data_IF_898206454572
#
_entry.id   IF_898206454572
#
_cell.length_a   1.000
_cell.length_b   1.000
_cell.length_c   1.000
_cell.angle_alpha   90.00
_cell.angle_beta   90.00
_cell.angle_gamma   90.00
#
_symmetry.space_group_name_H-M   'P 1'
#
loop_
_entity.id
_entity.type
_entity.pdbx_description
1 polymer ?
#
# COMPACT_ATOMS: atom_id res chain seq x y z
N UNK A 1 -8.10 -59.61 -0.27
CA UNK A 1 -7.49 -59.05 0.99
C UNK A 1 -7.60 -57.42 0.84
N UNK A 2 -8.36 -56.63 1.49
CA UNK A 2 -8.14 -55.19 1.21
C UNK A 2 -7.20 -54.47 2.49
N UNK A 3 -6.50 -53.89 1.86
CA UNK A 3 -5.78 -52.94 2.62
C UNK A 3 -5.80 -51.66 1.93
N UNK A 4 -7.39 -51.20 2.69
CA UNK A 4 -7.89 -49.84 2.89
C UNK A 4 -6.09 -49.06 3.68
N UNK A 5 -5.42 -48.51 2.38
CA UNK A 5 -4.28 -47.93 3.46
C UNK A 5 -5.16 -46.32 4.19
N UNK A 6 -4.70 -46.66 5.61
CA UNK A 6 -5.09 -45.51 6.36
C UNK A 6 -4.38 -44.15 5.81
N UNK A 7 -4.42 -43.36 4.95
CA UNK A 7 -3.98 -41.76 4.69
C UNK A 7 -3.94 -41.40 6.15
N UNK A 8 -2.55 -41.14 6.94
CA UNK A 8 -1.97 -41.00 7.64
C UNK A 8 -2.60 -39.06 7.81
N UNK A 9 -2.81 -38.56 8.95
CA UNK A 9 -3.33 -37.32 8.91
C UNK A 9 -2.35 -36.04 8.74
N UNK A 10 -0.96 -36.53 9.41
CA UNK A 10 0.40 -35.76 8.42
C UNK A 10 0.25 -35.83 6.83
N UNK A 11 0.26 -37.06 6.12
CA UNK A 11 -0.16 -37.33 4.76
C UNK A 11 -1.15 -36.67 3.95
N UNK A 12 -2.11 -36.63 4.55
CA UNK A 12 -2.85 -36.02 3.92
C UNK A 12 -2.90 -34.31 4.12
N UNK A 13 -2.36 -33.72 5.27
CA UNK A 13 -1.83 -32.62 5.21
C UNK A 13 -0.56 -32.21 4.32
N UNK A 14 0.58 -32.81 4.07
CA UNK A 14 1.51 -32.88 3.43
C UNK A 14 0.78 -33.03 1.64
N UNK A 15 -0.07 -33.05 1.63
CA UNK A 15 -0.84 -33.48 0.25
C UNK A 15 -1.20 -32.58 -0.15
N UNK A 16 -2.36 -31.97 0.99
CA UNK A 16 -3.25 -31.00 0.70
C UNK A 16 -2.17 -29.61 0.46
N UNK A 17 -1.06 -29.88 1.69
CA UNK A 17 -0.33 -28.51 1.27
C UNK A 17 1.02 -27.93 0.20
N UNK A 18 0.62 -28.82 -0.67
CA UNK A 18 1.42 -29.03 -2.19
C UNK A 18 0.17 -28.35 -2.98
N UNK A 19 -0.97 -27.83 -3.30
CA UNK A 19 -1.99 -27.37 -3.56
C UNK A 19 -2.03 -26.18 -2.73
N UNK A 20 -2.41 -25.96 -1.62
CA UNK A 20 -2.97 -25.09 -0.77
C UNK A 20 -1.96 -23.81 -0.04
N UNK A 21 -0.74 -24.42 0.32
CA UNK A 21 0.38 -24.29 1.13
C UNK A 21 0.90 -22.85 0.53
N UNK A 22 0.75 -22.12 -0.34
CA UNK A 22 1.87 -20.96 -0.41
C UNK A 22 1.31 -19.31 0.70
N UNK A 23 -0.03 -19.84 0.45
CA UNK A 23 -0.55 -18.53 1.93
C UNK A 23 -1.04 -18.73 2.90
N UNK A 24 -1.13 -20.16 3.38
CA UNK A 24 -0.81 -20.22 4.68
C UNK A 24 0.35 -20.41 5.67
N UNK A 25 1.26 -21.46 4.48
CA UNK A 25 2.12 -21.42 5.66
C UNK A 25 3.39 -20.44 5.82
N UNK A 26 3.31 -19.01 5.64
CA UNK A 26 3.86 -18.25 6.12
C UNK A 26 3.39 -17.68 7.61
N UNK A 27 2.23 -18.37 7.63
CA UNK A 27 1.44 -18.34 9.16
C UNK A 27 1.65 -19.25 10.18
N UNK A 28 2.80 -20.24 10.04
CA UNK A 28 2.82 -20.94 11.06
C UNK A 28 3.49 -20.95 12.19
N UNK A 29 4.15 -19.67 12.16
CA UNK A 29 5.53 -18.88 13.14
C UNK A 29 5.06 -17.83 14.18
N UNK A 30 3.79 -17.92 14.53
CA UNK A 30 3.43 -16.96 15.76
C UNK A 30 2.90 -17.30 16.72
N UNK A 31 2.80 -17.55 18.09
CA UNK A 31 2.66 -18.11 18.89
C UNK A 31 1.31 -17.22 19.80
N UNK A 32 0.40 -17.16 20.05
CA UNK A 32 -0.57 -16.51 21.19
C UNK A 32 -1.77 -14.90 19.85
N UNK A 33 -2.53 -15.26 19.54
CA UNK A 33 -3.58 -14.29 19.58
C UNK A 33 -5.05 -14.62 19.09
N UNK A 34 -6.04 -13.89 20.53
CA UNK A 34 -7.21 -14.49 20.37
C UNK A 34 -7.99 -13.56 18.83
N UNK A 35 -8.63 -14.77 17.94
CA UNK A 35 -9.59 -14.42 17.14
C UNK A 35 -10.07 -12.96 17.44
N UNK A 36 -10.14 -12.03 17.68
CA UNK A 36 -10.89 -10.90 17.58
C UNK A 36 -12.86 -10.85 17.02
N UNK A 37 -13.40 -11.09 17.25
CA UNK A 37 -14.87 -10.17 16.20
C UNK A 37 -14.48 -9.08 15.74
N UNK A 38 -14.38 -9.26 14.67
CA UNK A 38 -14.46 -7.83 14.18
C UNK A 38 -14.92 -6.39 14.47
N UNK A 39 -14.93 -5.73 15.03
CA UNK A 39 -15.13 -4.50 16.00
C UNK A 39 -16.49 -3.56 15.30
N UNK A 40 -17.20 -3.09 16.21
CA UNK A 40 -18.37 -2.43 15.57
C UNK A 40 -17.63 -0.96 14.96
N UNK A 41 -17.39 -0.06 13.77
CA UNK A 41 -16.72 0.76 13.95
C UNK A 41 -17.25 1.77 15.34
N UNK A 42 -16.22 2.64 15.62
CA UNK A 42 -16.64 3.70 16.79
C UNK A 42 -17.46 5.35 16.70
N UNK A 43 -17.24 5.04 15.25
CA UNK A 43 -18.16 6.43 14.18
C UNK A 43 -18.95 5.82 13.24
N UNK A 44 -20.09 6.71 12.39
CA UNK A 44 -19.80 6.60 11.24
C UNK A 44 -19.04 6.28 10.14
N UNK A 45 -18.51 5.28 9.68
CA UNK A 45 -17.14 5.33 8.35
C UNK A 45 -17.39 6.96 7.63
N UNK A 46 -16.94 7.52 7.00
CA UNK A 46 -16.62 8.17 5.58
C UNK A 46 -16.48 7.11 4.67
N UNK A 47 -15.55 6.45 4.81
CA UNK A 47 -15.36 5.20 3.53
C UNK A 47 -15.16 4.32 4.11
N UNK A 48 -15.46 2.98 3.58
CA UNK A 48 -15.68 1.41 3.67
C UNK A 48 -14.15 0.51 3.36
N UNK A 49 -13.45 1.30 2.46
CA UNK A 49 -12.41 0.68 1.60
C UNK A 49 -10.90 1.48 1.28
N UNK A 50 -10.36 1.31 0.94
CA UNK A 50 -9.15 1.56 0.75
C UNK A 50 -8.24 1.37 -0.28
N UNK A 51 -7.95 2.06 -1.25
CA UNK A 51 -6.59 1.57 -2.22
C UNK A 51 -5.50 2.34 -1.85
N UNK A 52 -4.45 1.82 -1.66
CA UNK A 52 -3.11 2.30 -0.96
C UNK A 52 -2.15 2.29 -2.18
N UNK A 53 -1.79 3.20 -3.07
CA UNK A 53 -0.55 3.29 -4.00
C UNK A 53 0.73 3.61 -3.25
N UNK A 54 1.97 2.90 -3.14
CA UNK A 54 2.66 3.32 -2.46
C UNK A 54 3.89 2.93 -3.35
N UNK A 55 4.87 4.57 -3.43
CA UNK A 55 5.74 4.56 -4.44
C UNK A 55 7.08 4.62 -3.72
N UNK A 56 7.95 3.95 -3.96
CA UNK A 56 9.24 2.79 -3.35
C UNK A 56 10.32 4.11 -3.64
N UNK A 57 11.17 3.87 -3.02
CA UNK A 57 12.11 5.28 -3.46
C UNK A 57 12.83 6.88 -3.27
N UNK A 58 11.29 7.54 -2.48
CA UNK A 58 11.54 8.75 -2.14
C UNK A 58 10.87 9.42 -3.58
N UNK A 59 9.49 9.56 -3.59
CA UNK A 59 9.54 10.24 -4.46
C UNK A 59 9.33 12.13 -4.32
N UNK A 60 9.78 12.92 -5.46
CA UNK A 60 9.99 14.26 -5.44
C UNK A 60 9.03 15.00 -5.45
N UNK A 61 8.51 15.93 -4.24
CA UNK A 61 7.68 16.71 -4.27
C UNK A 61 7.93 18.23 -4.63
N UNK A 62 9.30 18.47 -4.97
CA UNK A 62 9.48 19.56 -5.59
C UNK A 62 9.51 19.49 -7.14
N UNK A 63 9.49 18.43 -7.60
CA UNK A 63 9.58 18.04 -8.89
C UNK A 63 7.92 17.57 -9.51
N UNK A 64 7.13 17.63 -8.43
CA UNK A 64 5.67 16.90 -9.10
C UNK A 64 4.45 17.52 -7.96
N UNK A 65 3.85 18.02 -6.65
CA UNK A 65 2.72 18.74 -6.35
C UNK A 65 3.26 19.94 -5.10
N UNK A 66 4.62 20.29 -5.48
CA UNK A 66 4.66 21.01 -4.35
C UNK A 66 5.45 22.34 -4.96
N UNK A 67 4.98 23.49 -5.87
CA UNK A 67 5.20 23.96 -6.47
C UNK A 67 6.44 25.32 -5.52
N UNK A 68 7.50 25.22 -6.42
CA UNK A 68 8.07 26.58 -5.54
C UNK A 68 8.98 27.24 -6.28
N UNK A 69 7.94 28.49 -6.67
CA UNK A 69 8.98 29.75 -7.58
C UNK A 69 9.97 30.21 -7.53
N UNK A 70 10.62 30.10 -5.88
CA UNK A 70 12.12 30.94 -5.57
C UNK A 70 12.97 29.69 -5.29
N UNK A 71 12.86 28.25 -5.55
CA UNK A 71 13.51 27.25 -6.18
C UNK A 71 14.50 27.18 -7.40
N UNK A 72 13.52 27.76 -7.97
CA UNK A 72 13.93 28.64 -9.81
C UNK A 72 14.89 29.40 -9.83
N UNK A 73 14.23 30.18 -9.01
CA UNK A 73 15.37 31.81 -8.73
C UNK A 73 16.43 31.43 -8.12
N UNK A 74 16.64 30.45 -7.19
CA UNK A 74 17.92 30.29 -6.69
C UNK A 74 18.25 28.97 -7.27
N UNK A 75 18.27 28.39 -8.54
CA UNK A 75 19.41 27.40 -9.09
C UNK A 75 20.69 27.96 -9.23
N UNK A 76 21.64 27.14 -8.79
CA UNK A 76 22.91 26.64 -8.98
C UNK A 76 23.60 27.57 -8.00
N UNK A 77 22.42 28.25 -6.70
CA UNK A 77 23.34 28.88 -5.63
C UNK A 77 23.05 27.66 -4.64
N UNK A 78 24.12 28.12 -3.53
CA UNK A 78 24.95 27.40 -2.21
C UNK A 78 23.06 27.58 -1.19
N UNK A 79 22.68 26.05 -0.86
CA UNK A 79 21.78 26.36 0.42
C UNK A 79 22.23 27.42 1.81
N UNK A 80 21.70 28.20 2.06
CA UNK A 80 21.75 29.16 2.82
C UNK A 80 20.99 28.43 3.93
N UNK A 81 21.31 27.84 5.25
CA UNK A 81 21.03 27.28 6.28
C UNK A 81 21.91 27.59 7.56
N UNK A 82 21.31 27.55 8.62
CA UNK A 82 21.98 28.20 9.97
C UNK A 82 23.08 26.43 10.28
N UNK A 83 22.29 25.26 9.88
CA UNK A 83 22.89 23.97 10.37
C UNK A 83 22.75 23.25 8.85
N UNK A 84 24.40 22.40 8.88
CA UNK A 84 24.29 21.72 7.66
C UNK A 84 23.02 20.71 7.30
N UNK A 85 22.27 20.41 6.87
CA UNK A 85 21.30 19.53 6.23
C UNK A 85 21.97 18.35 6.71
N UNK A 86 20.96 17.77 7.50
CA UNK A 86 20.93 16.02 7.57
C UNK A 86 20.63 15.04 6.04
N UNK A 87 21.70 14.95 5.23
CA UNK A 87 21.25 13.95 4.05
C UNK A 87 21.65 12.71 3.62
N UNK A 88 21.32 11.42 3.46
CA UNK A 88 21.50 10.54 3.60
C UNK A 88 23.34 9.94 3.16
N UNK A 89 23.41 10.40 2.14
CA UNK A 89 24.75 10.41 1.51
C UNK A 89 26.04 11.59 1.89
N UNK A 90 25.57 12.33 2.63
CA UNK A 90 26.60 13.74 3.37
C UNK A 90 26.88 14.50 2.26
N UNK A 91 26.49 14.29 0.70
CA UNK A 91 26.67 15.21 -0.13
C UNK A 91 25.29 16.45 -0.36
N UNK A 92 26.01 17.79 -0.20
CA UNK A 92 25.03 19.02 -0.23
C UNK A 92 25.99 19.84 -1.61
N UNK A 93 25.03 19.75 -2.59
CA UNK A 93 25.37 20.33 -3.85
C UNK A 93 24.43 21.83 -3.96
N UNK A 94 24.19 22.19 -5.32
CA UNK A 94 23.67 23.58 -5.42
C UNK A 94 22.18 23.24 -5.56
N UNK A 95 21.58 24.31 -4.68
CA UNK A 95 19.68 24.19 -5.36
C UNK A 95 19.87 23.84 -6.69
N UNK A 96 18.65 23.06 -7.36
CA UNK A 96 18.43 22.68 -8.55
C UNK A 96 16.71 23.12 -8.76
N UNK A 97 16.68 23.47 -9.66
CA UNK A 97 15.15 23.91 -10.05
C UNK A 97 14.62 22.11 -10.35
N UNK A 98 13.12 22.20 -10.47
CA UNK A 98 12.48 21.23 -11.21
C UNK A 98 12.87 20.96 -12.36
N UNK A 99 12.70 19.67 -12.87
CA UNK A 99 12.90 19.55 -14.39
C UNK A 99 11.27 19.63 -15.04
N UNK A 100 10.14 19.88 -14.49
CA UNK A 100 9.23 19.81 -15.27
C UNK A 100 8.19 21.31 -15.01
N UNK A 101 7.34 21.72 -15.84
CA UNK A 101 6.88 23.08 -16.03
C UNK A 101 5.96 22.29 -14.37
N UNK A 102 5.25 23.89 -13.87
CA UNK A 102 4.16 23.67 -12.93
C UNK A 102 3.08 24.45 -13.74
N UNK A 103 1.87 24.12 -13.72
CA UNK A 103 0.32 24.74 -13.95
C UNK A 103 -0.56 24.36 -12.90
N UNK A 104 -1.31 25.45 -12.83
CA UNK A 104 -2.32 25.22 -12.28
C UNK A 104 -3.24 24.18 -12.87
N UNK A 105 -4.07 23.29 -12.14
CA UNK A 105 -5.02 22.07 -12.72
C UNK A 105 -6.39 22.48 -11.93
N UNK A 106 -6.99 21.83 -12.91
CA UNK A 106 -8.83 22.00 -12.37
C UNK A 106 -9.32 23.18 -12.06
N UNK A 107 -10.63 23.11 -11.79
CA UNK A 107 -11.14 24.26 -11.10
C UNK A 107 -10.79 24.80 -9.78
N UNK A 108 -9.75 23.73 -8.84
CA UNK A 108 -9.24 24.31 -7.64
C UNK A 108 -8.03 25.34 -8.11
N UNK A 109 -7.46 25.11 -9.19
CA UNK A 109 -6.16 25.65 -9.48
C UNK A 109 -5.43 24.68 -8.75
N UNK A 110 -5.08 23.58 -8.20
CA UNK A 110 -3.95 22.76 -7.71
C UNK A 110 -2.69 22.93 -8.74
N UNK A 111 -1.50 23.36 -8.17
CA UNK A 111 -0.48 23.18 -8.86
C UNK A 111 0.04 21.90 -9.02
N UNK A 112 0.36 21.62 -10.07
CA UNK A 112 0.67 20.01 -10.58
C UNK A 112 1.79 20.27 -11.14
N UNK A 113 2.98 19.36 -11.66
CA UNK A 113 4.31 19.74 -12.68
C UNK A 113 3.47 18.23 -13.98
N UNK A 114 4.12 19.09 -15.43
CA UNK A 114 3.36 18.44 -16.17
C UNK A 114 4.70 16.78 -16.24
N UNK A 115 5.03 16.34 -14.70
CA UNK A 115 5.35 14.51 -14.77
C UNK A 115 4.26 14.31 -14.90
N UNK A 116 3.16 14.87 -14.27
CA UNK A 116 2.01 14.01 -14.05
C UNK A 116 1.04 13.93 -14.51
N UNK A 117 1.09 14.70 -16.05
CA UNK A 117 -0.35 15.44 -17.26
C UNK A 117 -1.66 14.39 -17.15
N UNK A 118 -1.88 12.66 -16.21
CA UNK A 118 -2.91 12.31 -16.56
C UNK A 118 -3.78 12.64 -14.78
N UNK A 119 -2.89 12.59 -13.88
CA UNK A 119 -3.50 12.45 -12.59
C UNK A 119 -3.63 14.50 -12.45
N UNK A 120 -3.28 15.19 -13.30
CA UNK A 120 -3.83 16.06 -13.44
C UNK A 120 -4.95 16.38 -14.08
N UNK A 121 -5.55 15.58 -14.89
CA UNK A 121 -6.55 15.92 -15.15
C UNK A 121 -7.66 15.17 -13.82
N UNK A 122 -7.89 15.13 -12.68
CA UNK A 122 -7.87 14.76 -11.72
C UNK A 122 -7.75 15.54 -10.46
N UNK A 123 -7.32 16.73 -10.56
CA UNK A 123 -6.73 17.80 -9.31
C UNK A 123 -8.23 17.84 -8.86
N UNK A 124 -8.93 18.10 -9.05
CA UNK A 124 -10.08 18.55 -8.29
C UNK A 124 -10.90 17.43 -6.99
N UNK A 125 -10.06 15.95 -7.36
CA UNK A 125 -10.38 15.19 -6.49
C UNK A 125 -9.56 14.34 -5.23
N UNK A 126 -8.56 15.59 -5.24
CA UNK A 126 -7.42 15.58 -4.68
C UNK A 126 -7.18 16.32 -3.51
N UNK A 127 -6.73 15.48 -2.45
CA UNK A 127 -6.69 16.42 -1.14
C UNK A 127 -4.73 16.11 -0.83
N UNK A 128 -3.67 17.21 -1.10
CA UNK A 128 -2.77 17.12 -1.72
C UNK A 128 -2.07 17.41 0.18
N UNK A 129 -1.07 16.67 0.70
CA UNK A 129 -0.72 17.48 1.77
C UNK A 129 0.96 17.23 1.88
N UNK A 130 1.20 18.85 1.99
CA UNK A 130 2.72 19.17 1.30
C UNK A 130 3.35 19.28 2.41
N UNK A 131 3.35 18.60 3.65
CA UNK A 131 3.82 18.88 5.03
C UNK A 131 4.15 17.39 5.94
N UNK A 132 3.97 16.27 4.71
CA UNK A 132 4.70 15.39 5.36
C UNK A 132 5.98 15.15 6.22
N UNK A 133 6.15 14.74 7.09
CA UNK A 133 7.32 14.10 8.09
C UNK A 133 7.46 12.93 8.02
N UNK A 134 8.78 12.27 8.12
CA UNK A 134 9.38 11.36 8.25
C UNK A 134 10.53 11.03 9.55
N UNK A 135 10.76 10.36 10.19
CA UNK A 135 11.98 9.72 10.86
C UNK A 135 12.74 9.33 10.28
N UNK A 136 12.28 8.99 9.21
CA UNK A 136 14.07 8.16 8.35
C UNK A 136 14.43 8.41 6.61
N UNK A 137 15.65 8.85 6.90
CA UNK A 137 15.83 8.92 5.13
C UNK A 137 16.55 7.76 4.84
N UNK A 138 16.59 6.16 5.52
CA UNK A 138 16.83 5.36 4.61
C UNK A 138 15.67 4.26 4.67
N UNK A 139 15.64 3.77 3.31
CA UNK A 139 14.37 3.21 2.37
C UNK A 139 13.74 2.01 3.21
N UNK A 140 14.37 1.27 4.20
CA UNK A 140 13.41 0.02 4.59
C UNK A 140 13.36 0.81 5.99
N UNK A 141 13.52 1.19 6.85
CA UNK A 141 13.28 1.75 7.78
C UNK A 141 11.46 2.67 7.74
N UNK A 142 12.23 3.77 6.53
CA UNK A 142 11.13 4.65 6.29
C UNK A 142 10.05 4.00 5.63
N UNK A 143 10.12 3.27 4.63
CA UNK A 143 8.93 2.08 4.48
C UNK A 143 7.96 1.34 5.36
N UNK A 144 8.83 0.97 6.23
CA UNK A 144 7.93 0.50 7.29
C UNK A 144 7.55 1.24 8.27
N UNK A 145 8.00 2.68 8.38
CA UNK A 145 7.37 3.51 9.30
C UNK A 145 5.99 4.11 8.05
N UNK A 146 6.02 3.93 7.00
CA UNK A 146 5.00 4.29 6.16
C UNK A 146 3.77 3.28 6.25
N UNK A 147 3.96 2.01 6.25
CA UNK A 147 3.29 0.89 6.10
C UNK A 147 2.88 0.70 7.67
N UNK A 148 3.36 0.51 8.59
CA UNK A 148 3.02 0.40 10.09
C UNK A 148 3.42 1.63 11.22
N UNK A 149 3.73 2.50 10.93
CA UNK A 149 3.81 3.86 12.12
C UNK A 149 5.32 3.44 12.37
N UNK A 150 6.23 2.44 12.48
CA UNK A 150 6.87 2.24 13.16
C UNK A 150 8.33 1.87 12.45
N UNK A 151 9.58 2.21 12.41
CA UNK A 151 10.76 2.23 11.80
C UNK A 151 11.41 0.95 11.60
N UNK A 152 10.94 -0.13 12.56
CA UNK A 152 11.18 -1.34 12.77
C UNK A 152 10.36 -2.77 12.47
N UNK A 153 10.89 -3.69 11.74
CA UNK A 153 9.93 -4.95 11.29
C UNK A 153 9.31 -5.73 12.59
N UNK A 154 8.38 -6.15 12.52
CA UNK A 154 7.72 -7.12 13.37
C UNK A 154 6.39 -6.29 14.25
N UNK A 155 5.84 -5.07 13.18
CA UNK A 155 4.71 -4.18 13.59
C UNK A 155 3.84 -5.03 12.79
N UNK A 156 2.51 -5.02 12.90
CA UNK A 156 1.60 -4.70 11.71
C UNK A 156 1.66 -3.86 11.25
N UNK A 157 1.00 -3.93 9.71
CA UNK A 157 0.75 -2.79 8.96
C UNK A 157 -0.41 -2.55 8.81
N UNK A 158 -0.71 -1.03 8.63
CA UNK A 158 -1.95 -0.47 8.47
C UNK A 158 -3.18 -1.41 7.84
N UNK A 159 -2.95 -2.04 6.18
CA UNK A 159 -4.08 -3.17 6.36
C UNK A 159 -4.18 -4.03 7.35
N UNK A 160 -3.30 -4.62 7.87
CA UNK A 160 -4.06 -5.76 8.81
C UNK A 160 -4.41 -5.06 9.89
N UNK A 161 -4.39 -3.74 10.49
CA UNK A 161 -4.73 -3.11 11.18
C UNK A 161 -6.29 -2.95 11.24
N UNK A 162 -6.77 -2.76 9.82
CA UNK A 162 -8.06 -2.52 9.20
C UNK A 162 -8.92 -3.59 9.25
N UNK A 163 -7.87 -4.87 8.87
CA UNK A 163 -8.30 -5.84 8.59
C UNK A 163 -8.96 -6.37 10.21
N UNK A 164 -7.95 -6.46 11.36
CA UNK A 164 -8.30 -6.98 12.39
C UNK A 164 -9.73 -5.65 13.03
N UNK A 165 -9.05 -4.61 12.94
CA UNK A 165 -10.57 -3.95 13.37
C UNK A 165 -12.00 -3.66 12.63
N UNK A 166 -11.93 -3.86 11.35
CA UNK A 166 -13.64 -3.84 10.68
C UNK A 166 -13.92 -5.12 10.04
N UNK A 167 -12.71 -6.43 9.67
CA UNK A 167 -13.21 -8.01 9.53
C UNK A 167 -13.46 -7.88 7.99
N UNK A 168 -13.82 -8.51 7.69
CA UNK A 168 -14.26 -8.94 5.63
C UNK A 168 -15.39 -8.27 5.46
N UNK A 169 -15.96 -7.79 4.28
CA UNK A 169 -16.82 -7.34 3.63
C UNK A 169 -17.51 -8.71 2.18
N UNK A 170 -16.26 -9.55 2.57
CA UNK A 170 -16.91 -10.77 1.73
C UNK A 170 -16.29 -12.15 2.44
N UNK A 171 -16.88 -13.54 1.81
CA UNK A 171 -16.78 -14.71 2.61
C UNK A 171 -15.29 -15.21 1.98
N UNK A 172 -15.26 -14.95 0.33
CA UNK A 172 -14.79 -15.47 -0.62
C UNK A 172 -12.92 -14.88 -0.88
N UNK A 173 -12.89 -13.77 -0.36
CA UNK A 173 -11.60 -12.65 -0.86
C UNK A 173 -10.69 -12.29 0.52
N UNK A 174 -9.50 -11.80 0.64
CA UNK A 174 -8.95 -11.51 1.84
C UNK A 174 -9.38 -9.96 2.10
N UNK A 175 -9.25 -10.24 3.10
CA UNK A 175 -10.20 -8.28 4.16
C UNK A 175 -8.81 -7.71 3.32
N UNK A 176 -7.50 -8.04 3.17
CA UNK A 176 -6.42 -7.26 2.84
C UNK A 176 -5.98 -7.94 1.50
N UNK A 177 -5.48 -7.21 0.14
CA UNK A 177 -4.88 -7.99 -0.45
C UNK A 177 -3.67 -6.74 -1.31
N UNK A 178 -2.76 -7.25 -1.65
CA UNK A 178 -1.17 -6.68 -1.80
C UNK A 178 -1.28 -7.05 -3.42
N UNK A 179 -0.58 -5.82 -4.16
CA UNK A 179 -0.20 -5.90 -5.66
C UNK A 179 1.32 -5.04 -5.74
N UNK A 180 2.47 -6.36 -5.53
CA UNK A 180 3.64 -5.60 -5.82
C UNK A 180 3.56 -5.33 -7.13
N UNK A 181 5.05 -4.50 -7.28
CA UNK A 181 5.00 -4.26 -8.50
C UNK A 181 5.78 -5.61 -9.24
N UNK A 182 5.70 -5.29 -10.72
CA UNK A 182 5.57 -6.84 -11.64
C UNK A 182 7.14 -6.96 -12.00
N UNK A 183 8.03 -5.95 -11.57
CA UNK A 183 9.71 -6.10 -11.85
C UNK A 183 10.76 -6.16 -10.38
N UNK A 184 9.62 -6.25 -9.24
CA UNK A 184 9.88 -6.45 -8.45
C UNK A 184 9.53 -6.35 -7.28
N UNK A 185 10.30 -6.56 -5.42
CA UNK A 185 9.81 -6.44 -4.22
C UNK A 185 10.61 -4.58 -4.13
N UNK A 186 9.18 -4.12 -3.26
CA UNK A 186 9.57 -3.20 -2.34
C UNK A 186 10.65 -2.92 -1.45
N UNK A 187 11.61 -2.44 -0.91
CA UNK A 187 12.21 -2.49 0.20
C UNK A 187 11.53 -3.15 1.54
N UNK A 188 12.34 -4.18 2.34
CA UNK A 188 11.78 -4.58 3.72
C UNK A 188 10.94 -5.71 2.93
N UNK A 189 10.70 -5.86 1.59
CA UNK A 189 10.15 -6.94 1.28
C UNK A 189 8.97 -7.35 1.51
N UNK A 190 8.49 -8.80 2.37
CA UNK A 190 7.18 -9.08 2.33
C UNK A 190 7.01 -8.55 4.09
N UNK A 191 8.02 -7.84 5.01
CA UNK A 191 7.69 -7.28 5.90
C UNK A 191 6.84 -5.83 5.67
N UNK A 192 6.29 -5.62 4.72
CA UNK A 192 5.48 -4.41 4.10
C UNK A 192 4.18 -4.76 4.40
N UNK A 193 3.54 -6.22 4.39
CA UNK A 193 2.45 -6.23 4.69
C UNK A 193 2.27 -7.66 5.58
N UNK A 194 3.07 -7.39 6.63
CA UNK A 194 2.92 -8.72 7.80
C UNK A 194 2.07 -8.47 8.43
N UNK A 195 1.33 -9.23 9.09
CA UNK A 195 0.26 -9.06 9.80
C UNK A 195 1.25 -8.43 11.52
N UNK A 196 2.42 -9.25 12.01
CA UNK A 196 3.15 -8.48 13.03
C UNK A 196 2.91 -9.23 13.99
N UNK A 197 2.75 -9.09 15.08
CA UNK A 197 1.71 -9.55 16.22
C UNK A 197 0.66 -10.20 15.87
N UNK A 198 0.02 -9.12 15.30
CA UNK A 198 -2.04 -9.84 15.18
C UNK A 198 -1.65 -11.23 14.39
N UNK A 199 -3.22 -11.58 14.97
CA UNK A 199 -3.52 -12.67 14.46
C UNK A 199 -2.82 -13.05 12.69
N UNK A 200 -2.43 -14.24 12.12
CA UNK A 200 -2.14 -14.32 10.80
C UNK A 200 -2.84 -14.44 9.47
N UNK A 201 -4.54 -14.59 10.06
CA UNK A 201 -5.51 -14.43 9.42
C UNK A 201 -5.66 -13.08 8.61
N UNK A 202 -4.81 -11.58 9.68
CA UNK A 202 -4.46 -10.14 9.04
C UNK A 202 -3.82 -10.02 8.35
N UNK A 203 -2.78 -10.84 7.80
CA UNK A 203 -1.69 -10.71 6.71
C UNK A 203 -2.31 -10.41 5.45
N UNK A 204 -1.50 -9.42 5.19
CA UNK A 204 -1.95 -8.86 3.56
C UNK A 204 -1.38 -10.12 2.44
N UNK A 205 -2.41 -10.54 1.77
CA UNK A 205 -2.35 -12.02 0.77
C UNK A 205 -1.59 -10.81 -0.30
N UNK A 206 -0.25 -11.43 -1.20
CA UNK A 206 -0.01 -10.82 -2.17
C UNK A 206 -0.61 -11.42 -3.75
N UNK A 207 -1.21 -10.83 -4.38
CA UNK A 207 -1.73 -11.19 -5.99
C UNK A 207 -0.75 -10.88 -7.10
N UNK A 208 -0.40 -12.05 -7.53
CA UNK A 208 0.84 -11.29 -8.83
C UNK A 208 -0.33 -10.81 -10.21
N UNK A 209 -0.53 -9.48 -10.70
CA UNK A 209 -0.68 -9.28 -11.44
C UNK A 209 -0.23 -9.38 -12.87
N UNK A 210 1.20 -9.71 -13.17
CA UNK A 210 1.96 -9.99 -14.62
C UNK A 210 2.37 -10.90 -14.41
N UNK A 211 2.92 -11.97 -15.79
CA UNK A 211 3.55 -13.05 -15.62
C UNK A 211 2.33 -14.30 -16.47
N UNK A 212 2.81 -15.50 -16.68
CA UNK A 212 2.20 -16.73 -16.52
C UNK A 212 1.74 -17.30 -15.25
N UNK A 213 0.91 -18.04 -15.30
CA UNK A 213 0.15 -18.62 -14.00
C UNK A 213 -1.33 -17.97 -13.48
N UNK A 214 -1.34 -18.38 -12.01
CA UNK A 214 -2.21 -18.02 -11.11
C UNK A 214 -2.02 -16.86 -10.51
N UNK A 215 -2.74 -15.95 -9.96
CA UNK A 215 -2.19 -14.27 -9.62
C UNK A 215 -1.91 -14.62 -8.31
N UNK A 216 -2.07 -15.70 -7.09
CA UNK A 216 -2.05 -16.28 -6.36
C UNK A 216 -0.89 -17.75 -6.52
N UNK A 217 0.32 -17.98 -5.76
CA UNK A 217 1.46 -19.22 -6.14
C UNK A 217 0.39 -20.10 -5.36
N UNK A 218 0.54 -21.26 -5.90
CA UNK A 218 -0.07 -22.84 -5.73
C UNK A 218 -1.47 -22.76 -4.83
N UNK A 219 -2.25 -21.45 -5.39
CA UNK A 219 -3.42 -21.60 -5.70
C UNK A 219 -4.32 -22.99 -5.80
N UNK A 220 -3.86 -23.70 -7.08
CA UNK A 220 -4.79 -25.13 -7.62
C UNK A 220 -3.35 -26.07 -6.86
N UNK A 221 -3.60 -27.07 -6.94
CA UNK A 221 -3.07 -28.57 -6.90
C UNK A 221 -1.92 -28.64 -8.06
N UNK A 222 -0.59 -29.29 -7.96
CA UNK A 222 0.40 -29.21 -8.96
C UNK A 222 -0.61 -30.32 -9.84
N UNK A 223 -1.69 -31.17 -9.87
CA UNK A 223 -2.01 -32.62 -10.20
C UNK A 223 -3.65 -32.14 -10.43
N UNK A 224 -4.75 -32.54 -11.06
CA UNK A 224 -5.55 -32.06 -11.20
C UNK A 224 -6.02 -33.09 -10.34
N UNK A 225 -7.20 -32.81 -9.30
CA UNK A 225 -7.87 -33.67 -8.47
C UNK A 225 -9.20 -33.44 -8.87
N UNK A 226 -10.35 -34.37 -8.88
CA UNK A 226 -11.64 -34.37 -9.19
C UNK A 226 -12.13 -33.82 -7.83
N UNK A 227 -13.16 -32.74 -8.19
CA UNK A 227 -14.04 -32.02 -7.54
C UNK A 227 -15.06 -32.88 -6.76
N UNK A 228 -15.39 -33.98 -6.30
CA UNK A 228 -15.75 -34.80 -5.56
C UNK A 228 -14.91 -34.93 -4.66
N UNK A 229 -13.79 -35.38 -5.50
CA UNK A 229 -12.64 -35.58 -4.00
C UNK A 229 -12.08 -35.13 -3.39
N UNK A 230 -12.05 -33.66 -4.13
CA UNK A 230 -11.49 -32.49 -3.29
C UNK A 230 -13.06 -31.70 -2.30
N UNK A 231 -13.68 -31.85 -2.91
CA UNK A 231 -14.97 -31.77 -2.12
C UNK A 231 -15.22 -32.30 -0.30
N UNK A 232 -15.35 -34.01 -0.79
CA UNK A 232 -15.29 -34.31 0.25
C UNK A 232 -13.74 -34.43 1.36
N UNK A 233 -12.81 -34.28 0.99
CA UNK A 233 -11.28 -34.43 1.81
C UNK A 233 -12.07 -32.95 2.75
N UNK A 234 -12.30 -31.56 1.30
CA UNK A 234 -12.69 -30.42 2.76
C UNK A 234 -13.43 -30.87 3.57
N UNK A 235 -14.68 -31.45 3.48
CA UNK A 235 -15.63 -31.60 4.18
C UNK A 235 -14.97 -32.41 5.85
N UNK A 236 -14.33 -34.02 5.33
CA UNK A 236 -13.70 -34.83 6.35
C UNK A 236 -12.56 -33.60 7.04
N UNK A 237 -11.39 -32.54 6.15
CA UNK A 237 -11.05 -32.00 7.09
C UNK A 237 -11.59 -30.93 8.23
N UNK A 238 -12.69 -30.54 7.74
CA UNK A 238 -13.69 -29.67 8.40
C UNK A 238 -14.14 -30.41 9.82
N UNK A 239 -14.14 -31.43 9.40
CA UNK A 239 -15.16 -32.41 10.43
C UNK A 239 -13.96 -32.47 11.49
N UNK A 240 -12.30 -33.07 11.17
CA UNK A 240 -11.57 -33.52 11.87
C UNK A 240 -11.55 -31.97 13.05
N UNK A 241 -11.06 -31.17 12.40
CA UNK A 241 -11.00 -29.78 13.03
C UNK A 241 -11.72 -29.31 13.79
N UNK A 242 -12.99 -29.66 13.82
CA UNK A 242 -14.41 -29.14 14.98
C UNK A 242 -14.09 -30.07 15.52
N UNK A 243 -13.92 -31.22 16.02
CA UNK A 243 -13.65 -32.44 16.56
C UNK A 243 -12.54 -32.01 17.61
N UNK A 244 -10.94 -31.33 16.94
CA UNK A 244 -10.26 -31.32 17.79
C UNK A 244 -9.82 -30.04 18.52
N UNK A 245 -11.23 -29.10 18.01
CA UNK A 245 -11.58 -27.47 18.64
C UNK A 245 -12.64 -28.05 19.75
N UNK A 246 -13.65 -29.49 19.63
CA UNK A 246 -14.31 -29.26 20.80
C UNK A 246 -13.20 -30.23 22.12
N UNK A 247 -11.93 -31.18 21.28
CA UNK A 247 -11.18 -31.70 22.21
C UNK A 247 -10.60 -31.06 23.00
N UNK A 248 -10.27 -29.71 22.35
CA UNK A 248 -8.90 -28.63 22.77
C UNK A 248 -9.24 -27.73 23.50
N UNK A 249 -10.59 -27.41 23.55
CA UNK A 249 -11.54 -26.40 24.42
C UNK A 249 -11.02 -24.66 23.26
N UNK A 250 -11.85 -23.93 23.67
CA UNK A 250 -11.69 -22.74 23.42
C UNK A 250 -10.12 -22.41 22.79
N UNK A 251 -10.17 -22.11 21.55
CA UNK A 251 -8.13 -22.28 21.40
C UNK A 251 -8.31 -21.29 19.23
N UNK A 252 -8.04 -19.85 19.79
CA UNK A 252 -8.57 -18.43 18.95
C UNK A 252 -7.13 -19.00 17.71
N UNK A 253 -6.09 -19.83 17.99
CA UNK A 253 -5.17 -19.35 17.27
C UNK A 253 -5.03 -20.76 16.64
N UNK A 254 -6.20 -21.59 16.99
CA UNK A 254 -6.64 -22.89 16.08
C UNK A 254 -7.58 -22.66 15.30
N UNK A 255 -8.52 -22.10 15.69
CA UNK A 255 -9.84 -20.84 14.57
C UNK A 255 -9.42 -20.40 14.30
N UNK A 256 -8.29 -19.72 14.27
CA UNK A 256 -7.67 -18.39 13.44
C UNK A 256 -7.06 -19.36 12.19
N UNK A 257 -6.44 -20.41 12.20
CA UNK A 257 -5.86 -21.46 11.58
C UNK A 257 -6.94 -22.16 10.08
N UNK A 258 -8.44 -22.25 10.69
CA UNK A 258 -8.85 -23.43 10.33
C UNK A 258 -9.82 -22.29 9.47
N UNK A 259 -10.21 -20.98 9.74
CA UNK A 259 -10.31 -19.87 9.03
C UNK A 259 -9.67 -19.65 8.09
N UNK A 260 -8.31 -19.89 7.92
CA UNK A 260 -7.60 -19.26 6.85
C UNK A 260 -7.50 -20.53 5.86
N UNK A 261 -7.39 -21.81 6.24
CA UNK A 261 -7.80 -23.05 5.22
C UNK A 261 -8.94 -22.66 4.42
N UNK A 262 -10.18 -22.57 5.13
CA UNK A 262 -11.56 -22.38 4.45
C UNK A 262 -11.69 -21.15 3.50
N UNK A 263 -10.67 -20.10 4.08
CA UNK A 263 -10.74 -19.00 3.03
C UNK A 263 -10.27 -19.52 1.54
N UNK A 264 -8.39 -19.92 1.99
CA UNK A 264 -8.12 -20.85 1.02
C UNK A 264 -8.79 -21.63 -0.26
N UNK A 265 -9.32 -21.90 0.11
CA UNK A 265 -10.48 -22.85 -0.40
C UNK A 265 -11.73 -22.02 -0.77
N UNK A 266 -12.21 -21.49 -0.15
CA UNK A 266 -13.00 -20.37 -1.13
C UNK A 266 -12.25 -19.22 -2.19
N UNK A 267 -11.11 -18.78 -2.01
CA UNK A 267 -10.14 -18.37 -3.28
C UNK A 267 -10.16 -19.07 -4.10
N UNK A 268 -10.14 -20.44 -4.51
CA UNK A 268 -9.99 -21.16 -5.58
C UNK A 268 -10.82 -20.84 -6.79
N UNK A 269 -11.88 -20.31 -6.29
CA UNK A 269 -13.31 -20.28 -6.85
C UNK A 269 -13.27 -18.43 -7.50
N UNK A 270 -12.99 -18.06 -6.34
CA UNK A 270 -13.05 -16.22 -6.44
C UNK A 270 -12.14 -15.83 -7.53
N UNK A 271 -10.83 -16.27 -6.49
CA UNK A 271 -9.57 -15.19 -7.28
C UNK A 271 -9.67 -15.77 -8.55
N UNK A 272 -9.57 -16.28 -9.91
CA UNK A 272 -9.76 -16.60 -10.92
C UNK A 272 -10.57 -15.20 -11.85
N UNK A 273 -11.49 -15.74 -11.11
CA UNK A 273 -13.28 -14.78 -11.51
C UNK A 273 -12.31 -13.18 -11.03
N UNK A 274 -12.27 -13.09 -10.02
CA UNK A 274 -11.99 -11.68 -9.52
C UNK A 274 -10.29 -11.11 -10.45
N UNK A 275 -10.01 -11.97 -11.03
CA UNK A 275 -8.12 -11.48 -11.68
C UNK A 275 -8.63 -11.50 -12.94
N UNK A 276 -9.69 -11.75 -13.93
CA UNK A 276 -9.94 -12.17 -15.26
C UNK A 276 -10.53 -11.09 -15.60
N UNK A 277 -9.41 -10.43 -16.84
CA UNK A 277 -10.05 -8.95 -17.45
C UNK A 277 -10.94 -8.78 -18.91
N UNK A 278 -11.01 -10.34 -18.84
CA UNK A 278 -11.93 -10.44 -20.26
C UNK A 278 -13.90 -9.87 -20.27
N UNK A 279 -14.58 -9.38 -19.12
CA UNK A 279 -15.37 -8.84 -19.12
C UNK A 279 -15.37 -7.26 -18.91
N UNK A 280 -14.12 -6.99 -19.37
CA UNK A 280 -13.76 -5.39 -19.14
C UNK A 280 -13.87 -4.80 -20.55
N UNK A 281 -14.78 -3.66 -21.02
CA UNK A 281 -14.73 -3.12 -22.17
C UNK A 281 -13.16 -2.56 -23.27
N UNK A 282 -12.94 -3.00 -23.78
CA UNK A 282 -11.99 -1.87 -24.56
C UNK A 282 -11.48 -0.39 -24.26
N UNK A 283 -12.75 0.00 -23.88
CA UNK A 283 -12.33 1.22 -23.76
C UNK A 283 -12.02 1.39 -22.66
N UNK A 284 -12.29 0.60 -21.34
CA UNK A 284 -11.81 0.47 -19.97
C UNK A 284 -10.23 -0.33 -20.18
N UNK A 285 -10.15 -0.67 -20.82
CA UNK A 285 -8.73 -1.58 -21.37
C UNK A 285 -7.51 -0.28 -21.82
N UNK A 286 -8.41 0.18 -22.72
CA UNK A 286 -7.53 1.32 -23.35
C UNK A 286 -7.22 2.58 -21.59
N UNK A 287 -7.93 3.30 -21.63
CA UNK A 287 -8.17 4.55 -20.21
C UNK A 287 -7.12 3.96 -19.26
N UNK A 288 -7.20 2.47 -18.74
CA UNK A 288 -6.00 1.96 -18.02
C UNK A 288 -4.85 1.68 -18.75
N UNK A 289 -4.72 2.19 -19.75
CA UNK A 289 -3.70 2.22 -20.63
C UNK A 289 -2.85 0.88 -20.92
N UNK A 290 -3.79 -0.30 -20.98
CA UNK A 290 -3.85 -1.67 -21.11
C UNK A 290 -2.67 -1.93 -22.45
N UNK A 291 -3.19 -1.54 -23.21
CA UNK A 291 -2.61 -1.25 -24.59
C UNK A 291 -1.13 -0.52 -24.82
N UNK A 292 -0.78 0.15 -23.86
CA UNK A 292 0.76 0.57 -24.10
C UNK A 292 1.68 -0.34 -22.95
N UNK A 293 3.24 -0.88 -23.28
CA UNK A 293 3.96 -1.47 -22.77
C UNK A 293 3.89 -0.61 -21.41
N UNK A 294 4.58 0.13 -21.40
CA UNK A 294 4.77 1.03 -20.30
C UNK A 294 4.08 1.57 -19.01
N UNK A 295 2.58 0.89 -19.25
CA UNK A 295 1.82 0.98 -18.45
C UNK A 295 0.72 0.19 -18.24
N UNK A 296 0.87 -1.22 -19.44
CA UNK A 296 0.39 -2.33 -19.20
C UNK A 296 0.33 -3.12 -17.63
N UNK A 297 1.49 -2.93 -16.89
CA UNK A 297 1.58 -4.30 -15.96
C UNK A 297 0.81 -3.19 -14.19
N UNK A 298 1.21 -2.31 -14.27
CA UNK A 298 0.50 -1.33 -13.21
C UNK A 298 -0.85 -0.80 -13.33
N UNK A 299 -1.63 -0.50 -14.95
CA UNK A 299 -2.90 -0.26 -15.41
C UNK A 299 -3.89 -1.63 -14.99
N UNK A 300 -2.78 -3.29 -15.02
CA UNK A 300 -3.84 -4.05 -14.79
C UNK A 300 -4.00 -4.11 -13.18
N UNK A 301 -2.58 -3.86 -12.60
CA UNK A 301 -3.04 -3.68 -11.05
C UNK A 301 -3.82 -2.89 -10.20
N UNK A 302 -3.78 -1.09 -11.26
CA UNK A 302 -4.97 -0.46 -10.65
C UNK A 302 -6.36 -0.99 -11.17
N UNK A 303 -6.88 -1.78 -12.25
CA UNK A 303 -7.78 -2.36 -13.03
C UNK A 303 -8.50 -3.28 -11.42
N UNK A 304 -7.50 -4.58 -11.47
CA UNK A 304 -7.33 -5.38 -10.32
C UNK A 304 -7.87 -4.93 -9.06
N UNK A 305 -7.42 -3.72 -8.75
CA UNK A 305 -7.72 -3.14 -7.30
C UNK A 305 -9.60 -2.14 -7.70
N UNK A 306 -9.31 -1.92 -8.41
CA UNK A 306 -11.20 -1.58 -8.60
C UNK A 306 -11.90 -3.20 -8.19
N UNK A 307 -11.74 -4.19 -8.67
CA UNK A 307 -12.06 -4.86 -8.86
C UNK A 307 -12.62 -6.28 -7.48
N UNK A 308 -10.89 -6.24 -7.00
CA UNK A 308 -11.15 -6.10 -6.04
C UNK A 308 -12.30 -5.31 -4.73
N UNK A 309 -12.85 -4.41 -4.52
CA UNK A 309 -13.11 -3.39 -3.99
C UNK A 309 -14.72 -3.61 -4.67
N UNK A 310 -15.05 -3.67 -5.66
CA UNK A 310 -16.46 -4.62 -6.00
C UNK A 310 -16.86 -5.84 -5.65
N UNK A 311 -15.67 -6.90 -4.84
CA UNK A 311 -15.82 -8.13 -4.74
C UNK A 311 -15.99 -7.96 -2.85
N UNK A 312 -15.53 -6.38 -2.43
CA UNK A 312 -15.78 -6.56 -1.30
C UNK A 312 -14.33 -6.72 -0.59
N UNK A 313 -13.32 -6.65 -0.95
CA UNK A 313 -11.73 -6.24 -0.47
C UNK A 313 -11.66 -5.17 0.47
N UNK A 314 -11.76 -4.93 1.54
CA UNK A 314 -11.08 -3.72 2.20
C UNK A 314 -10.07 -2.92 2.34
N UNK A 315 -9.00 -3.88 1.72
CA UNK A 315 -7.46 -2.76 1.91
C UNK A 315 -6.87 -3.58 1.01
N UNK A 316 -6.75 -2.94 -0.48
CA UNK A 316 -5.53 -3.05 -1.50
C UNK A 316 -4.61 -2.55 -1.39
N UNK A 317 -3.68 -2.42 -1.65
CA UNK A 317 -2.24 -2.13 -1.57
C UNK A 317 -1.21 -2.32 -2.70
N UNK A 318 -1.13 -1.25 -3.19
CA UNK A 318 -0.12 -1.72 -5.03
C UNK A 318 1.29 -0.78 -4.24
N UNK A 319 2.45 -1.49 -4.82
CA UNK A 319 3.36 -1.12 -4.95
C UNK A 319 4.17 -0.67 -6.43
N UNK A 320 4.39 0.54 -6.19
CA UNK A 320 5.39 1.24 -8.04
C UNK A 320 6.75 1.56 -7.21
N UNK A 321 7.67 0.86 -7.83
CA UNK A 321 9.17 0.42 -7.98
C UNK A 321 9.14 -1.15 -7.05
N UNK A 322 10.19 -1.72 -7.69
CA UNK A 322 11.07 -2.79 -7.22
C UNK A 322 12.16 -2.07 -6.05
N UNK A 323 12.96 -3.57 -6.01
CA UNK A 323 14.40 -3.47 -4.79
C UNK A 323 15.41 -2.68 -5.59
N UNK A 324 15.94 -2.22 -4.39
CA UNK A 324 17.17 -1.07 -4.45
C UNK A 324 18.32 -1.78 -4.88
N UNK A 325 18.91 -1.31 -6.35
CA UNK A 325 20.18 -1.71 -6.91
C UNK A 325 20.13 -0.85 -8.45
N UNK A 326 21.09 -1.51 -9.00
CA UNK A 326 21.34 -1.40 -10.66
C UNK A 326 20.90 -2.69 -11.65
N UNK A 327 19.62 -2.35 -12.26
CA UNK A 327 19.35 -0.96 -13.09
C UNK A 327 18.39 -0.90 -11.57
N UNK A 328 18.16 0.64 -11.57
CA UNK A 328 17.12 1.72 -10.46
C UNK A 328 15.64 0.94 -10.72
N UNK A 329 14.80 0.77 -10.92
CA UNK A 329 13.15 0.39 -11.09
C UNK A 329 12.46 0.72 -10.17
N UNK A 330 12.92 1.86 -9.34
CA UNK A 330 12.17 2.34 -8.19
C UNK A 330 12.22 4.02 -8.49
N UNK A 331 11.33 4.91 -7.45
CA UNK A 331 11.78 6.27 -7.24
C UNK A 331 12.93 6.76 -6.72
N UNK A 332 13.97 5.97 -6.60
CA UNK A 332 15.20 6.58 -6.09
C UNK A 332 16.48 7.60 -7.12
N UNK A 333 16.13 8.83 -7.21
CA UNK A 333 16.29 9.26 -8.32
C UNK A 333 17.74 9.77 -8.06
N UNK A 334 18.73 9.04 -7.42
CA UNK A 334 20.36 9.91 -6.68
C UNK A 334 21.12 10.57 -8.32
N UNK A 335 20.97 9.49 -9.06
CA UNK A 335 21.80 9.92 -10.43
C UNK A 335 21.27 10.80 -11.80
N UNK A 336 20.53 10.38 -11.99
CA UNK A 336 19.82 11.21 -12.87
C UNK A 336 18.05 11.36 -12.87
N UNK A 337 17.18 12.33 -12.16
CA UNK A 337 16.01 12.79 -11.96
C UNK A 337 15.10 13.00 -12.42
N UNK A 338 15.60 13.54 -13.51
CA UNK A 338 14.72 13.23 -14.95
C UNK A 338 14.10 11.82 -15.64
N UNK A 339 15.12 11.78 -15.72
CA UNK A 339 15.26 10.27 -16.42
C UNK A 339 14.38 8.91 -15.41
N UNK A 340 15.03 9.17 -14.51
CA UNK A 340 13.90 8.31 -13.51
C UNK A 340 12.73 8.55 -12.96
N UNK A 341 12.51 9.89 -12.39
CA UNK A 341 11.05 9.48 -12.46
C UNK A 341 10.48 9.87 -13.64
N UNK A 342 11.29 10.45 -14.71
CA UNK A 342 10.43 10.25 -15.84
C UNK A 342 9.38 9.35 -16.40
N UNK A 343 10.39 8.60 -16.14
CA UNK A 343 9.85 7.05 -16.64
C UNK A 343 9.46 6.18 -15.80
N UNK A 344 9.09 6.18 -14.21
CA UNK A 344 8.56 5.74 -13.52
C UNK A 344 7.10 6.26 -12.97
N UNK A 345 6.73 7.77 -13.36
CA UNK A 345 5.87 8.62 -13.87
C UNK A 345 4.88 7.95 -15.23
N UNK A 346 5.57 7.83 -16.10
CA UNK A 346 5.06 7.60 -17.20
C UNK A 346 3.75 5.85 -16.61
N UNK A 347 4.46 5.12 -16.42
CA UNK A 347 3.97 3.76 -15.87
C UNK A 347 2.83 3.93 -14.78
N UNK A 348 2.80 5.02 -14.41
CA UNK A 348 1.32 5.06 -12.98
C UNK A 348 0.79 6.33 -13.41
N UNK A 349 1.04 7.61 -14.35
CA UNK A 349 0.26 8.49 -14.72
C UNK A 349 -1.35 8.14 -14.88
N UNK A 350 -1.16 7.38 -16.08
CA UNK A 350 -2.35 7.39 -16.76
C UNK A 350 -3.52 6.68 -16.25
N UNK A 351 -2.80 4.91 -15.88
CA UNK A 351 -3.21 4.02 -14.33
C UNK A 351 -3.73 5.31 -13.26
N UNK A 352 -3.28 5.49 -12.76
CA UNK A 352 -4.11 6.16 -11.29
C UNK A 352 -5.28 6.95 -11.67
N UNK A 353 -4.75 7.57 -12.65
CA UNK A 353 -5.89 8.79 -13.10
C UNK A 353 -7.36 7.91 -13.62
N UNK A 354 -6.95 6.76 -14.22
CA UNK A 354 -8.24 6.44 -15.07
C UNK A 354 -8.57 5.58 -13.48
N UNK A 355 -8.32 4.93 -12.74
CA UNK A 355 -8.52 4.73 -11.63
C UNK A 355 -9.62 5.15 -10.64
N UNK A 356 -8.98 7.01 -10.34
CA UNK A 356 -9.98 7.94 -10.13
C UNK A 356 -11.17 8.10 -10.45
N UNK A 357 -11.19 8.02 -11.63
CA UNK A 357 -12.09 8.44 -12.64
C UNK A 357 -13.37 7.16 -12.93
N UNK A 358 -12.48 6.52 -12.91
CA UNK A 358 -13.59 4.97 -12.95
C UNK A 358 -14.67 4.41 -11.19
N UNK A 359 -14.01 5.00 -10.36
CA UNK A 359 -14.42 4.49 -8.85
C UNK A 359 -15.34 5.57 -8.63
N UNK A 360 -14.91 7.34 -9.16
CA UNK A 360 -16.12 8.24 -9.48
C UNK A 360 -17.47 8.09 -10.31
N UNK A 361 -17.13 7.89 -11.64
CA UNK A 361 -17.82 7.08 -12.89
C UNK A 361 -18.84 6.32 -12.03
N UNK A 362 -18.45 5.29 -11.26
CA UNK A 362 -19.24 4.28 -10.28
C UNK A 362 -20.19 4.43 -9.13
N UNK A 363 -19.60 5.70 -8.66
CA UNK A 363 -20.42 6.17 -7.49
C UNK A 363 -19.11 5.76 -5.90
N UNK A 364 -18.23 4.93 -6.45
CA UNK A 364 -17.27 3.93 -5.39
C UNK A 364 -16.36 5.14 -4.80
N UNK A 365 -15.59 6.14 -5.01
CA UNK A 365 -14.77 7.09 -4.82
C UNK A 365 -15.51 7.63 -3.26
N UNK A 366 -16.73 7.92 -3.35
CA UNK A 366 -17.69 8.52 -2.18
C UNK A 366 -17.46 7.41 -0.93
N UNK A 367 -17.40 6.09 -0.81
CA UNK A 367 -17.20 4.94 -0.23
C UNK A 367 -15.53 4.21 -0.11
N UNK A 368 -14.62 5.06 -0.78
CA UNK A 368 -13.44 4.58 -1.23
C UNK A 368 -12.50 5.58 -0.55
N UNK A 369 -11.25 5.09 0.03
CA UNK A 369 -10.08 6.26 -0.05
C UNK A 369 -8.89 5.86 -0.45
N UNK A 370 -8.44 6.63 -1.12
CA UNK A 370 -7.49 6.08 -2.31
C UNK A 370 -5.96 7.06 -2.00
N UNK A 371 -5.17 6.67 -2.05
CA UNK A 371 -4.07 7.07 -0.86
C UNK A 371 -2.93 7.06 -1.94
N UNK A 372 -2.31 7.85 -2.22
CA UNK A 372 -0.82 8.12 -2.93
C UNK A 372 0.56 8.59 -2.06
N UNK A 373 1.19 7.18 -1.88
CA UNK A 373 2.37 8.05 -0.82
C UNK A 373 3.56 7.45 -1.25
N UNK A 374 4.73 8.23 -0.77
CA UNK A 374 6.31 7.50 -0.61
C UNK A 374 7.02 7.39 0.48
N UNK A 375 7.75 6.85 0.97
CA UNK A 375 8.40 6.74 2.37
C UNK A 375 8.75 8.10 2.95
N UNK A 376 9.45 8.90 1.98
CA UNK A 376 10.20 10.33 2.32
C UNK A 376 10.26 11.12 0.90
N UNK A 377 10.13 12.17 0.71
CA UNK A 377 10.89 12.76 -0.53
C UNK A 377 12.18 12.90 -1.03
N UNK A 378 12.42 14.40 -1.77
CA UNK A 378 13.55 14.54 -2.57
C UNK A 378 14.12 16.25 -1.69
N UNK A 379 15.68 16.08 -1.57
CA UNK A 379 15.95 17.48 -1.73
C UNK A 379 15.83 18.04 -2.41
N UNK A 380 15.98 20.02 -2.16
CA UNK A 380 15.63 20.89 -3.09
C UNK A 380 17.02 20.99 -3.90
N UNK A 381 18.10 20.72 -3.17
CA UNK A 381 19.56 20.57 -3.46
C UNK A 381 20.32 19.41 -4.46
N UNK A 382 20.77 19.34 -4.93
CA UNK A 382 21.56 17.56 -5.59
C UNK A 382 22.49 17.11 -4.77
N UNK A 383 22.42 15.77 -5.43
CA UNK A 383 23.68 14.82 -4.03
C UNK A 383 24.83 15.66 -4.90
N UNK A 384 25.52 16.17 -4.87
CA UNK A 384 26.83 16.07 -5.67
C UNK A 384 27.95 17.22 -4.77
N UNK A 385 28.80 17.45 -5.00
CA UNK A 385 29.99 18.38 -4.70
C UNK A 385 29.06 19.61 -4.59
N UNK A 386 29.62 20.51 -3.29
CA UNK A 386 29.01 21.61 -2.56
C UNK A 386 28.85 22.87 -3.79
N UNK A 387 30.03 23.24 -4.95
CA UNK A 387 30.62 24.18 -5.93
C UNK A 387 29.28 23.33 -7.36
N UNK A 388 28.86 22.37 -7.61
CA UNK A 388 28.03 21.41 -8.67
C UNK A 388 26.70 22.03 -8.60
N UNK A 389 25.82 21.82 -9.81
CA UNK A 389 24.45 21.43 -9.60
C UNK A 389 24.23 19.76 -10.46
N UNK A 390 24.68 18.84 -9.71
CA UNK A 390 23.92 17.70 -10.19
C UNK A 390 22.73 17.31 -10.60
N UNK A 391 22.37 15.95 -11.57
CA UNK A 391 21.20 15.78 -11.64
C UNK A 391 20.74 14.92 -10.82
N UNK A 392 20.82 14.16 -9.51
CA UNK A 392 20.21 13.39 -8.94
C UNK A 392 19.82 14.56 -7.50
N UNK A 393 18.83 13.91 -7.05
CA UNK A 393 18.63 14.86 -5.10
C UNK A 393 19.00 13.20 -4.37
N UNK A 394 19.46 14.45 -3.53
CA UNK A 394 18.83 12.87 -1.94
C UNK A 394 17.81 12.40 -1.60
N UNK A 395 17.53 11.81 -0.74
CA UNK A 395 16.69 12.00 0.54
C UNK A 395 16.52 12.93 1.30
N UNK A 396 15.04 13.23 1.88
CA UNK A 396 14.32 14.49 2.33
C UNK A 396 13.48 13.61 2.94
N UNK A 397 13.25 13.58 4.23
CA UNK A 397 12.82 12.98 5.11
C UNK A 397 12.13 14.42 6.44
N UNK A 398 12.28 15.50 5.79
CA UNK A 398 11.50 16.57 6.93
C UNK A 398 10.60 17.36 6.16
N UNK A 399 10.22 17.20 4.73
CA UNK A 399 9.53 17.60 3.81
C UNK A 399 9.11 16.77 2.38
N UNK A 400 7.93 16.70 2.82
CA UNK A 400 7.35 15.76 1.48
C UNK A 400 5.69 15.63 1.29
N UNK A 401 5.14 15.47 0.03
CA UNK A 401 4.21 15.36 -0.15
C UNK A 401 3.56 13.87 -0.36
N UNK A 402 2.31 14.01 0.06
CA UNK A 402 1.46 12.61 -0.36
C UNK A 402 -0.04 13.03 -1.18
N UNK A 403 -0.46 12.27 -1.31
CA UNK A 403 -1.79 12.71 -1.65
C UNK A 403 -3.15 12.06 -1.25
N UNK A 404 -4.39 12.40 -0.98
CA UNK A 404 -5.40 11.29 -0.88
C UNK A 404 -6.61 11.93 -2.03
N UNK A 405 -7.72 11.17 -1.85
CA UNK A 405 -8.64 11.50 -2.93
C UNK A 405 -10.11 10.20 -2.30
N UNK A 406 -11.23 10.45 -2.29
CA UNK A 406 -12.18 10.00 -1.39
C UNK A 406 -13.16 10.63 -0.73
N UNK A 407 -14.59 9.85 -0.23
CA UNK A 407 -15.02 10.34 0.62
C UNK A 407 -14.26 10.62 2.09
N UNK A 408 -15.30 11.85 2.74
CA UNK A 408 -14.67 12.42 3.53
C UNK A 408 -14.20 13.32 4.05
N UNK A 409 -12.96 13.86 2.99
CA UNK A 409 -12.12 14.59 2.27
C UNK A 409 -12.88 15.97 1.53
N UNK A 410 -11.96 17.10 2.02
CA UNK A 410 -12.16 18.43 0.83
C UNK A 410 -11.16 18.22 -0.05
N UNK A 411 -12.20 17.96 -1.29
CA UNK A 411 -11.63 17.73 -2.73
C UNK A 411 -11.17 18.85 -3.29
N UNK A 412 -9.70 18.87 -4.05
CA UNK A 412 -9.22 20.17 -4.75
C UNK A 412 -8.47 20.80 -3.96
N UNK A 413 -8.05 20.54 -2.48
CA UNK A 413 -7.19 20.94 -1.34
C UNK A 413 -5.88 21.17 -1.01
N UNK A 414 -5.80 21.74 -0.80
CA UNK A 414 -3.60 21.56 0.02
C UNK A 414 -3.52 21.80 1.23
N UNK A 415 -2.89 20.72 2.18
CA UNK A 415 -2.77 20.59 3.26
C UNK A 415 -1.19 21.15 3.52
N UNK A 416 -1.03 21.99 5.03
CA UNK A 416 0.60 22.00 5.11
C UNK A 416 1.10 22.85 4.13
N UNK A 417 2.23 23.36 4.51
CA UNK A 417 3.39 23.68 3.72
C UNK A 417 4.78 23.55 3.80
N UNK A 418 5.73 23.37 3.06
CA UNK A 418 7.26 23.00 3.01
C UNK A 418 7.53 24.71 3.02
N UNK A 419 9.05 24.77 3.55
CA UNK A 419 9.97 26.51 3.09
C UNK A 419 9.26 26.58 1.33
N UNK A 420 10.10 28.02 1.48
CA UNK A 420 9.89 28.69 -0.02
C UNK A 420 11.04 27.92 -1.04
N UNK A 421 11.51 26.56 -0.62
CA UNK A 421 12.91 25.95 -1.47
C UNK A 421 12.08 24.46 -1.21
N UNK A 422 11.03 24.01 -0.79
CA UNK A 422 10.86 23.29 -0.39
C UNK A 422 11.65 21.56 0.61
N UNK A 423 12.25 21.90 1.04
CA UNK A 423 13.47 21.90 2.18
C UNK A 423 12.35 21.01 3.15
N UNK A 424 12.02 21.83 3.71
CA UNK A 424 11.55 21.33 5.49
C UNK A 424 10.05 22.14 5.42
N UNK A 425 9.07 20.79 6.04
CA UNK A 425 7.43 21.55 6.73
C UNK A 425 7.62 22.32 7.71
N UNK A 426 7.27 23.58 7.44
CA UNK A 426 6.80 24.48 8.15
C UNK A 426 5.56 25.22 8.51
N UNK A 427 4.66 24.68 7.69
CA UNK A 427 2.94 24.85 8.26
C UNK A 427 2.30 23.03 8.38
N UNK A 428 1.67 23.08 9.16
CA UNK A 428 0.98 22.20 9.88
C UNK A 428 2.24 20.86 9.83
N UNK A 429 3.19 20.43 10.19
CA UNK A 429 3.82 19.44 9.52
C UNK A 429 2.99 18.38 10.54
N UNK A 430 3.09 17.09 9.32
CA UNK A 430 2.30 15.50 9.58
C UNK A 430 2.90 14.41 9.76
N UNK A 431 3.73 14.02 10.90
CA UNK A 431 4.10 13.03 10.82
C UNK A 431 3.07 11.33 10.62
N UNK A 432 3.90 10.19 10.27
CA UNK A 432 3.41 9.30 9.60
C UNK A 432 1.96 8.88 10.60
N UNK A 433 2.12 9.05 12.05
CA UNK A 433 1.49 9.15 13.32
C UNK A 433 -0.05 9.61 12.82
N UNK A 434 0.11 10.84 12.86
CA UNK A 434 -1.23 12.05 12.77
C UNK A 434 -1.60 11.21 10.65
N UNK A 435 -1.41 10.95 10.05
CA UNK A 435 -1.64 10.42 8.82
C UNK A 435 -2.72 9.13 8.93
N UNK A 436 -1.89 8.17 9.72
CA UNK A 436 -2.55 6.72 10.16
C UNK A 436 -3.75 6.98 11.03
N UNK A 437 -3.51 7.74 11.90
CA UNK A 437 -5.06 8.39 12.76
C UNK A 437 -6.06 9.26 11.70
N UNK A 438 -6.13 9.80 10.80
CA UNK A 438 -6.80 10.13 9.94
C UNK A 438 -7.41 9.18 9.27
N UNK A 439 -6.72 8.28 8.66
CA UNK A 439 -6.96 7.36 7.56
C UNK A 439 -8.24 6.11 8.63
N UNK A 440 -7.34 5.83 9.71
CA UNK A 440 -8.64 4.84 10.36
C UNK A 440 -9.52 5.62 11.00
N UNK A 441 -9.65 7.35 11.25
CA UNK A 441 -10.67 8.06 11.57
C UNK A 441 -11.48 7.94 10.12
N UNK A 442 -11.13 7.97 9.12
CA UNK A 442 -12.32 7.73 8.12
C UNK A 442 -12.42 6.57 7.89
N UNK A 443 -12.30 5.62 8.06
CA UNK A 443 -12.74 4.11 8.32
C UNK A 443 -13.67 4.45 9.50
N UNK A 444 -13.87 5.17 10.14
CA UNK A 444 -15.00 5.17 11.49
C UNK A 444 -14.43 4.80 13.13
N UNK A 445 -12.72 4.24 12.86
CA UNK A 445 -12.52 4.17 13.47
C UNK A 445 -11.34 4.99 14.62
N UNK A 446 -11.74 4.71 15.85
CA UNK A 446 -10.52 5.73 16.83
C UNK A 446 -9.40 4.86 16.99
N UNK A 447 -8.67 5.77 16.68
CA UNK A 447 -7.09 4.94 16.68
C UNK A 447 -6.60 4.79 17.68
N UNK A 448 -6.76 4.95 19.11
CA UNK A 448 -6.33 4.74 20.66
C UNK A 448 -7.38 3.95 21.06
N UNK A 449 -8.71 3.85 20.75
CA UNK A 449 -9.47 2.60 21.09
C UNK A 449 -8.78 0.98 20.29
N UNK A 450 -8.67 1.10 18.85
CA UNK A 450 -8.41 0.09 18.39
C UNK A 450 -6.92 -0.19 19.00
N UNK A 451 -6.47 -1.55 19.56
CA UNK A 451 -5.62 -2.08 20.33
C UNK A 451 -5.55 -3.44 20.39
N UNK A 452 -4.10 -3.90 20.58
CA UNK A 452 -3.93 -5.35 20.73
C UNK A 452 -2.74 -5.57 22.17
N UNK A 453 -3.55 -6.27 22.63
CA UNK A 453 -2.45 -7.01 23.62
C UNK A 453 -1.42 -8.12 23.40
N UNK A 454 -0.01 -7.51 23.53
CA UNK A 454 0.95 -7.82 23.36
C UNK A 454 2.45 -7.40 23.95
N UNK A 455 2.78 -8.70 24.63
CA UNK A 455 4.20 -8.47 25.55
C UNK A 455 3.51 -7.42 26.55
N UNK A 456 2.45 -7.75 27.62
CA UNK A 456 2.52 -6.84 28.40
C UNK A 456 1.50 -5.32 28.04
N UNK A 457 1.73 -4.94 26.91
CA UNK A 457 0.77 -3.60 27.03
C UNK A 457 -0.07 -3.82 25.75
N UNK A 458 -1.54 -2.78 25.72
CA UNK A 458 -1.64 -2.31 24.76
C UNK A 458 -1.04 -1.79 23.46
N UNK A 459 -0.77 -2.38 22.36
CA UNK A 459 -0.31 -1.30 21.35
C UNK A 459 -1.30 -1.15 20.13
N UNK A 460 -1.08 -0.44 19.58
CA UNK A 460 -1.86 0.51 18.50
C UNK A 460 -0.60 1.29 17.10
N UNK A 461 -1.61 0.59 16.11
CA UNK A 461 -0.51 1.44 15.04
C UNK A 461 -0.19 2.96 14.87
N UNK A 462 -0.79 4.20 15.66
CA UNK A 462 -0.25 5.17 15.89
C UNK A 462 0.99 5.41 17.46
N UNK A 463 1.32 4.32 17.49
CA UNK A 463 1.90 3.84 19.18
C UNK A 463 1.34 4.31 20.36
N UNK A 464 1.91 5.87 21.02
CA UNK A 464 1.57 7.01 21.89
C UNK A 464 1.15 8.00 21.06
N UNK A 465 1.21 8.09 19.96
CA UNK A 465 0.66 9.50 19.15
C UNK A 465 -0.28 9.50 18.11
N UNK A 466 -0.71 10.65 17.22
CA UNK A 466 -1.47 10.04 16.18
C UNK A 466 -2.69 11.55 16.62
N UNK A 467 -2.83 12.29 15.86
CA UNK A 467 -3.64 12.96 15.82
C UNK A 467 -4.24 13.51 14.55
N UNK A 468 -5.61 13.49 14.62
CA UNK A 468 -6.46 13.40 13.90
C UNK A 468 -6.45 15.05 12.49
N UNK A 469 -6.47 14.97 11.74
CA UNK A 469 -6.15 15.95 10.46
C UNK A 469 -7.23 16.79 9.82
N UNK A 470 -8.19 17.14 11.01
CA UNK A 470 -9.78 17.66 10.78
C UNK A 470 -9.28 18.73 9.55
N UNK A 471 -7.96 19.74 9.05
CA UNK A 471 -8.26 20.77 8.71
C UNK A 471 -8.34 19.98 7.02
N UNK A 472 -8.21 18.81 6.70
CA UNK A 472 -8.40 17.98 5.45
C UNK A 472 -9.76 17.39 4.90
N UNK A 473 -10.97 17.14 6.30
CA UNK A 473 -12.20 16.59 6.65
C UNK A 473 -13.05 17.46 5.93
N UNK A 474 -14.30 17.13 5.38
CA UNK A 474 -14.88 17.73 4.51
C UNK A 474 -16.47 17.57 5.77
#
# INVERSE_FOLDING_TARGET
MDHKAAIKRRDFLNWSTHGIGGAALSSMFLEDGFASQPINPHYAPNVKQVIHICLCGGFSQVDSFDYKPKLKEMHGKSLQADEKPDVFFGRVGLLRSNDWEFKQRGQSGMWISDLFPYIATVADELTVINSMVAESSSHTPATFQESSGFRLNGFPVMGSWVSYGLGNMTNDLPTYVVLPDARGMPAGSTSNWTNGFLPAVHQGVPFRTSGEGNAISNLFPAQEIDHTVESNSRNLLNRLNHFHLEESGPNDTLSARISSYELAARMQLAVPEVTSIEGETDKTRENYGLNKNETRDFGRSCLLARRLLERGVRHVQLFSGGSFGSPRINWDGHEDMKRNHGREALRIDQPVAALIKDLKSRGMLDETLVMFTSEFGRTPFTQSASDKVGTGRDHNQVGFSVWLAGGGLKSGFNYGATDDIGYKSVVNPVPWYDFHATVLHLLGIDHERLSYYHNGIQRRLTNVHGNVLAGILS
#
